data_IF_133573188007
#
_entry.id   IF_133573188007
#
_cell.length_a   1.000
_cell.length_b   1.000
_cell.length_c   1.000
_cell.angle_alpha   90.00
_cell.angle_beta   90.00
_cell.angle_gamma   90.00
#
_symmetry.space_group_name_H-M   'P 1'
#
loop_
_entity.id
_entity.type
_entity.pdbx_description
1 polymer ?
#
# COMPACT_ATOMS: atom_id res chain seq x y z
N UNK A 1 -15.84 -8.01 11.30
CA UNK A 1 -16.20 -7.06 12.25
C UNK A 1 -16.19 -5.80 11.60
N UNK A 2 -16.96 -4.73 12.06
CA UNK A 2 -16.46 -2.93 11.86
C UNK A 2 -16.18 -2.26 12.78
N UNK A 3 -15.12 -1.64 12.82
CA UNK A 3 -14.80 -0.17 13.48
C UNK A 3 -15.22 0.98 13.09
N UNK A 4 -16.04 2.03 13.87
CA UNK A 4 -16.24 3.12 13.08
C UNK A 4 -15.17 4.24 13.90
N UNK A 5 -14.97 4.83 13.95
CA UNK A 5 -14.56 6.27 14.78
C UNK A 5 -14.42 7.60 14.01
N UNK A 6 -15.34 7.93 14.91
CA UNK A 6 -16.03 9.55 14.58
C UNK A 6 -15.86 10.74 15.61
N UNK A 7 -16.46 11.62 15.90
CA UNK A 7 -15.97 12.72 16.62
C UNK A 7 -17.24 12.40 18.00
N UNK A 8 -18.48 11.81 17.93
CA UNK A 8 -19.21 11.30 18.72
C UNK A 8 -18.67 10.17 19.73
N UNK A 9 -18.57 8.92 19.26
CA UNK A 9 -17.84 7.78 20.01
C UNK A 9 -16.88 6.58 18.60
N UNK A 10 -16.61 6.26 19.13
CA UNK A 10 -16.11 4.60 18.38
C UNK A 10 -16.85 3.92 18.42
N UNK A 11 -17.31 2.92 17.55
CA UNK A 11 -18.59 2.18 17.45
C UNK A 11 -18.00 0.44 17.13
N UNK A 12 -18.32 -0.38 17.77
CA UNK A 12 -17.39 -1.71 17.30
C UNK A 12 -19.11 -2.45 16.96
N UNK A 13 -18.94 -2.66 15.43
CA UNK A 13 -19.93 -3.73 15.09
C UNK A 13 -19.75 -5.45 14.84
N UNK A 14 -19.71 -6.25 15.40
CA UNK A 14 -18.98 -7.83 15.47
C UNK A 14 -19.98 -8.47 15.84
N UNK A 15 -19.85 -9.42 14.97
CA UNK A 15 -20.91 -10.88 14.32
C UNK A 15 -19.71 -12.04 15.21
N UNK A 16 -20.36 -12.56 16.17
CA UNK A 16 -19.55 -13.73 16.98
C UNK A 16 -20.60 -14.70 16.12
N UNK A 17 -19.62 -15.94 15.88
CA UNK A 17 -20.40 -17.37 15.56
C UNK A 17 -20.87 -18.14 16.64
N UNK A 18 -21.75 -19.23 16.71
CA UNK A 18 -22.16 -20.13 17.44
C UNK A 18 -21.01 -21.15 17.83
N UNK A 19 -20.23 -21.67 17.04
CA UNK A 19 -18.84 -22.11 17.43
C UNK A 19 -17.76 -21.45 18.81
N UNK A 20 -17.80 -20.45 19.02
CA UNK A 20 -17.38 -19.03 19.85
C UNK A 20 -18.61 -19.61 21.42
N UNK A 21 -19.73 -20.21 21.24
CA UNK A 21 -20.19 -20.30 22.17
C UNK A 21 -19.45 -21.66 22.52
N UNK A 22 -19.60 -22.16 21.94
CA UNK A 22 -18.37 -23.72 22.43
C UNK A 22 -17.12 -23.52 23.20
N UNK A 23 -16.88 -22.50 22.58
CA UNK A 23 -15.71 -22.53 23.15
C UNK A 23 -15.83 -21.51 24.64
N UNK A 24 -16.79 -20.70 24.68
CA UNK A 24 -17.32 -19.51 26.00
C UNK A 24 -18.01 -20.59 26.81
N UNK A 25 -18.51 -21.91 26.45
CA UNK A 25 -19.42 -22.65 27.39
C UNK A 25 -18.26 -23.87 28.23
N UNK A 26 -17.01 -24.12 27.14
CA UNK A 26 -15.83 -24.90 27.87
C UNK A 26 -14.98 -24.02 29.03
N UNK A 27 -14.75 -22.92 28.53
CA UNK A 27 -13.92 -21.51 29.42
C UNK A 27 -14.83 -21.35 30.22
N UNK A 28 -15.99 -21.05 30.64
CA UNK A 28 -16.67 -20.64 31.70
C UNK A 28 -17.21 -21.75 32.60
N UNK A 29 -17.42 -23.14 31.87
CA UNK A 29 -18.43 -23.88 32.78
C UNK A 29 -19.67 -23.45 32.57
N UNK A 30 -20.56 -22.41 32.43
CA UNK A 30 -21.96 -22.33 31.86
C UNK A 30 -22.15 -23.02 30.63
N UNK A 31 -23.63 -23.94 31.28
CA UNK A 31 -24.17 -24.27 29.30
C UNK A 31 -25.06 -23.20 29.35
N UNK A 32 -24.84 -23.00 28.00
CA UNK A 32 -25.97 -21.98 27.09
C UNK A 32 -27.27 -22.76 26.45
N UNK A 33 -28.36 -22.22 26.45
CA UNK A 33 -29.49 -23.22 25.79
C UNK A 33 -29.50 -23.70 24.22
N UNK A 34 -29.59 -24.41 24.22
CA UNK A 34 -29.44 -25.07 23.05
C UNK A 34 -30.20 -25.07 21.88
N UNK A 35 -30.03 -24.60 20.32
CA UNK A 35 -31.50 -24.93 20.01
C UNK A 35 -32.37 -26.33 19.87
N UNK A 36 -33.22 -26.30 19.71
CA UNK A 36 -34.19 -27.44 19.54
C UNK A 36 -33.77 -27.83 18.12
N UNK A 37 -33.44 -29.35 17.53
CA UNK A 37 -33.45 -29.87 16.02
C UNK A 37 -34.22 -30.32 15.67
N UNK A 38 -35.36 -30.71 15.10
CA UNK A 38 -36.74 -30.86 14.95
C UNK A 38 -36.18 -31.26 12.96
N UNK A 39 -36.47 -32.40 12.50
CA UNK A 39 -36.60 -32.62 11.12
C UNK A 39 -35.22 -31.99 10.28
N UNK A 40 -33.84 -32.05 11.28
CA UNK A 40 -33.20 -31.18 10.16
C UNK A 40 -32.50 -29.80 10.33
N UNK A 41 -34.02 -29.07 10.99
CA UNK A 41 -34.13 -27.51 11.29
C UNK A 41 -33.76 -27.57 12.38
N UNK A 42 -32.68 -25.70 12.76
CA UNK A 42 -32.29 -25.45 13.92
C UNK A 42 -33.10 -24.85 14.26
N UNK A 43 -34.04 -24.71 15.35
CA UNK A 43 -35.31 -23.91 15.74
C UNK A 43 -34.60 -23.55 17.20
N UNK A 44 -34.53 -22.04 17.74
CA UNK A 44 -34.64 -20.82 18.86
C UNK A 44 -35.63 -20.89 19.39
N UNK A 45 -36.33 -21.10 20.22
CA UNK A 45 -36.96 -19.88 21.15
C UNK A 45 -36.83 -18.50 21.33
N UNK A 46 -36.94 -17.47 21.51
CA UNK A 46 -36.82 -16.08 21.63
C UNK A 46 -36.23 -15.88 22.67
N UNK A 47 -36.50 -16.97 23.46
CA UNK A 47 -35.66 -16.59 25.14
C UNK A 47 -34.10 -17.38 25.13
N UNK A 48 -33.81 -18.73 24.55
CA UNK A 48 -33.25 -18.74 24.00
C UNK A 48 -31.93 -18.28 23.76
N UNK A 49 -32.43 -17.66 22.73
CA UNK A 49 -31.56 -16.95 21.35
C UNK A 49 -31.15 -15.11 22.12
N UNK A 50 -32.04 -14.91 22.97
CA UNK A 50 -31.49 -13.61 23.81
C UNK A 50 -30.68 -14.26 25.00
N UNK A 51 -30.97 -15.27 25.52
CA UNK A 51 -30.03 -15.35 26.65
C UNK A 51 -28.71 -16.27 25.57
N UNK A 52 -28.38 -16.56 24.57
CA UNK A 52 -27.75 -16.76 23.39
C UNK A 52 -26.18 -15.50 23.68
N UNK A 53 -27.15 -14.42 23.15
CA UNK A 53 -26.62 -13.44 22.95
C UNK A 53 -26.40 -12.63 23.89
N UNK A 54 -26.92 -12.52 25.62
CA UNK A 54 -26.58 -12.11 26.18
C UNK A 54 -25.04 -12.94 27.36
N UNK A 55 -25.05 -14.31 26.78
CA UNK A 55 -23.64 -14.85 27.41
C UNK A 55 -22.39 -14.32 26.53
N UNK A 56 -22.73 -14.59 25.41
CA UNK A 56 -21.41 -13.99 24.43
C UNK A 56 -20.70 -12.64 25.06
N UNK A 57 -21.90 -11.46 24.98
CA UNK A 57 -21.64 -10.28 25.60
C UNK A 57 -20.90 -10.36 26.66
N UNK A 58 -21.33 -10.92 27.82
CA UNK A 58 -21.13 -11.07 29.18
C UNK A 58 -19.45 -11.72 29.18
N UNK A 59 -19.08 -12.47 28.05
CA UNK A 59 -17.44 -12.87 27.71
C UNK A 59 -17.26 -12.14 27.40
N UNK A 60 -17.30 -11.29 26.52
CA UNK A 60 -16.70 -10.28 25.64
C UNK A 60 -16.19 -8.69 26.54
N UNK A 61 -17.41 -8.41 27.39
CA UNK A 61 -17.35 -6.75 28.11
C UNK A 61 -16.12 -6.89 28.80
N UNK A 62 -15.65 -7.77 29.83
CA UNK A 62 -14.32 -7.73 30.93
C UNK A 62 -13.09 -6.82 29.88
N UNK A 63 -13.17 -7.57 28.43
CA UNK A 63 -11.86 -7.44 27.73
C UNK A 63 -12.02 -6.61 26.87
N UNK A 64 -13.15 -6.18 26.41
CA UNK A 64 -13.43 -4.56 25.89
C UNK A 64 -13.05 -4.02 25.58
N UNK A 65 -12.21 -3.28 26.78
CA UNK A 65 -11.83 -1.52 27.38
C UNK A 65 -10.72 -1.09 25.73
N UNK A 66 -11.30 -0.18 25.40
CA UNK A 66 -10.57 0.67 24.41
C UNK A 66 -10.25 1.75 24.95
N UNK A 67 -9.08 2.23 24.89
CA UNK A 67 -8.14 3.08 25.21
C UNK A 67 -8.21 4.59 24.43
N UNK A 68 -8.78 5.74 24.54
CA UNK A 68 -9.21 6.95 23.85
C UNK A 68 -8.38 8.01 24.65
N UNK A 69 -7.11 8.68 23.53
CA UNK A 69 -6.60 9.38 24.38
C UNK A 69 -5.54 9.18 25.79
N UNK A 70 -5.52 8.06 25.57
CA UNK A 70 -4.74 7.36 27.26
C UNK A 70 -5.79 7.01 28.30
N UNK A 71 -7.18 7.35 27.58
CA UNK A 71 -8.14 7.31 28.79
C UNK A 71 -8.92 6.01 28.90
N UNK A 72 -8.65 4.52 29.82
CA UNK A 72 -9.82 3.76 29.50
C UNK A 72 -11.06 3.88 29.42
N UNK A 73 -11.90 4.00 28.27
CA UNK A 73 -13.34 3.57 28.26
C UNK A 73 -14.04 2.36 28.07
N UNK A 74 -15.17 2.28 28.93
CA UNK A 74 -16.00 0.79 28.60
C UNK A 74 -17.00 0.86 27.61
N UNK A 75 -17.58 -0.13 27.09
CA UNK A 75 -18.57 0.07 26.35
C UNK A 75 -19.81 0.65 26.49
N UNK A 76 -20.37 1.31 26.01
CA UNK A 76 -22.12 1.07 26.04
C UNK A 76 -22.88 -0.03 25.26
N UNK A 77 -23.46 -0.69 25.67
CA UNK A 77 -24.40 -1.69 24.72
C UNK A 77 -25.50 -1.39 24.43
N UNK A 78 -25.40 -0.80 22.87
CA UNK A 78 -26.80 -0.69 21.84
C UNK A 78 -27.55 -1.20 21.26
N UNK A 79 -26.66 -2.37 21.01
CA UNK A 79 -27.50 -3.85 19.96
C UNK A 79 -27.13 -5.09 20.67
N UNK A 80 -27.24 -5.75 21.33
CA UNK A 80 -27.33 -7.21 21.17
C UNK A 80 -28.15 -8.30 20.49
N UNK A 81 -28.04 -8.98 19.79
CA UNK A 81 -29.19 -9.59 18.25
C UNK A 81 -29.17 -11.00 18.38
N UNK A 82 -29.59 -11.72 18.50
CA UNK A 82 -29.19 -12.91 17.70
C UNK A 82 -29.90 -12.81 16.17
N UNK A 83 -28.83 -13.48 15.73
CA UNK A 83 -29.18 -13.76 13.87
C UNK A 83 -29.45 -15.04 13.59
N UNK A 84 -30.59 -15.90 13.11
CA UNK A 84 -30.33 -17.20 13.43
C UNK A 84 -29.81 -17.77 11.90
N UNK A 85 -29.90 -18.95 12.02
CA UNK A 85 -28.45 -19.39 10.93
C UNK A 85 -29.66 -19.08 8.97
N UNK A 86 -28.75 -19.48 8.32
CA UNK A 86 -29.58 -18.92 7.18
C UNK A 86 -29.60 -20.87 6.67
N UNK A 87 -31.15 -20.79 5.97
CA UNK A 87 -31.45 -21.86 5.50
C UNK A 87 -31.39 -22.16 3.65
N UNK A 88 -30.83 -22.92 3.11
CA UNK A 88 -31.39 -22.82 1.62
C UNK A 88 -31.82 -24.56 1.54
N UNK A 89 -32.56 -24.23 0.41
CA UNK A 89 -33.41 -25.72 0.46
C UNK A 89 -32.60 -26.08 -0.43
N UNK A 90 -32.12 -27.79 -0.20
CA UNK A 90 -31.27 -28.69 -0.81
C UNK A 90 -31.97 -29.82 -0.63
N UNK A 91 -32.51 -30.76 -2.43
CA UNK A 91 -33.79 -31.29 -2.31
C UNK A 91 -35.02 -31.23 -2.05
N UNK A 92 -35.20 -30.14 -1.48
CA UNK A 92 -36.54 -29.81 -1.18
C UNK A 92 -36.89 -29.82 0.25
N UNK A 93 -35.71 -30.05 1.05
CA UNK A 93 -35.49 -29.79 2.65
C UNK A 93 -34.82 -28.27 2.74
N UNK A 94 -34.92 -27.42 3.76
CA UNK A 94 -34.48 -26.17 4.37
C UNK A 94 -33.50 -26.69 4.65
N UNK A 95 -32.05 -26.91 4.52
CA UNK A 95 -30.60 -27.26 5.46
C UNK A 95 -30.02 -26.09 5.75
N UNK A 96 -29.65 -25.93 6.85
CA UNK A 96 -29.22 -25.08 7.52
C UNK A 96 -27.78 -25.00 7.34
N UNK A 97 -27.04 -24.14 6.34
CA UNK A 97 -25.56 -23.86 5.83
C UNK A 97 -24.41 -23.13 7.24
N UNK A 98 -25.00 -22.20 7.74
CA UNK A 98 -24.42 -21.56 8.56
C UNK A 98 -24.49 -21.75 9.74
N UNK A 99 -24.20 -21.58 11.43
CA UNK A 99 -24.19 -21.75 12.29
C UNK A 99 -24.91 -20.20 12.48
N UNK A 100 -25.70 -20.21 13.84
CA UNK A 100 -26.18 -19.00 14.24
C UNK A 100 -25.05 -17.72 14.71
N UNK A 101 -25.48 -16.32 14.52
CA UNK A 101 -24.74 -15.43 14.94
C UNK A 101 -25.38 -14.63 15.58
N UNK A 102 -24.64 -14.12 16.72
CA UNK A 102 -24.60 -12.80 17.26
C UNK A 102 -24.18 -11.98 17.53
N UNK A 103 -25.14 -10.84 16.88
CA UNK A 103 -24.20 -9.27 16.44
C UNK A 103 -24.43 -8.06 18.03
N UNK A 104 -23.52 -7.75 18.18
CA UNK A 104 -23.09 -6.96 19.17
C UNK A 104 -23.10 -5.44 18.23
N UNK A 105 -23.47 -4.51 18.87
CA UNK A 105 -22.99 -2.89 19.06
C UNK A 105 -22.86 -2.56 19.57
N UNK A 106 -21.40 -2.01 20.38
CA UNK A 106 -20.92 -1.36 21.13
C UNK A 106 -20.04 0.15 20.88
N UNK A 107 -21.21 0.64 21.54
CA UNK A 107 -20.58 2.26 21.61
C UNK A 107 -19.42 2.20 22.52
N UNK A 108 -18.27 3.43 22.18
CA UNK A 108 -17.48 3.79 23.24
C UNK A 108 -17.58 5.49 23.22
N UNK A 109 -17.89 6.32 23.93
CA UNK A 109 -18.46 7.64 23.74
C UNK A 109 -17.19 8.17 23.84
N UNK A 110 -16.75 9.40 23.55
CA UNK A 110 -15.80 10.49 22.77
C UNK A 110 -16.35 11.81 23.63
N UNK A 111 -15.42 12.60 23.84
CA UNK A 111 -15.47 13.94 24.35
C UNK A 111 -15.35 15.24 23.00
N UNK A 112 -15.10 14.21 21.68
CA UNK A 112 -14.50 14.86 20.91
C UNK A 112 -13.42 14.10 20.04
N UNK A 113 -13.17 15.00 18.75
CA UNK A 113 -12.19 13.75 17.89
C UNK A 113 -11.05 12.85 18.47
N UNK A 114 -11.06 12.20 18.79
CA UNK A 114 -9.69 11.55 19.72
C UNK A 114 -8.77 11.26 18.58
N UNK A 115 -7.22 11.50 19.20
CA UNK A 115 -5.95 11.49 18.39
C UNK A 115 -5.17 10.02 18.68
N UNK A 116 -5.63 9.33 19.68
CA UNK A 116 -4.91 8.47 19.59
C UNK A 116 -6.25 7.50 20.20
N UNK A 117 -6.24 6.18 19.66
CA UNK A 117 -7.35 5.03 19.86
C UNK A 117 -6.54 3.42 19.82
N UNK A 118 -6.50 2.55 21.42
CA UNK A 118 -6.19 1.44 20.85
C UNK A 118 -7.52 0.57 21.38
N UNK A 119 -7.62 0.10 20.43
CA UNK A 119 -8.52 -0.75 19.86
C UNK A 119 -8.25 -2.38 20.28
N UNK A 120 -8.86 -2.60 20.74
CA UNK A 120 -8.51 -4.05 21.72
C UNK A 120 -9.97 -5.53 21.11
N UNK A 121 -9.20 -6.74 20.60
CA UNK A 121 -10.11 -7.35 20.73
C UNK A 121 -9.41 -8.91 21.39
N UNK A 122 -10.50 -9.57 22.38
CA UNK A 122 -9.91 -11.14 22.49
C UNK A 122 -10.58 -11.89 21.91
N UNK A 123 -11.64 -12.04 21.51
CA UNK A 123 -12.63 -13.07 21.37
C UNK A 123 -11.75 -14.23 19.83
N UNK A 124 -10.87 -15.26 19.89
CA UNK A 124 -10.64 -15.62 19.18
C UNK A 124 -11.00 -17.00 18.84
N UNK A 125 -11.96 -17.60 17.95
CA UNK A 125 -12.87 -18.66 17.84
C UNK A 125 -11.50 -19.31 17.02
N UNK A 126 -11.64 -20.85 17.83
CA UNK A 126 -11.12 -22.44 17.29
C UNK A 126 -11.73 -22.40 15.71
N UNK A 127 -10.66 -23.02 15.03
CA UNK A 127 -11.43 -23.20 13.54
C UNK A 127 -11.48 -24.68 13.25
N UNK A 128 -12.49 -25.52 13.70
CA UNK A 128 -13.36 -26.65 13.91
C UNK A 128 -12.61 -27.29 12.50
N UNK A 129 -12.56 -27.05 11.44
CA UNK A 129 -12.37 -27.69 10.25
C UNK A 129 -11.35 -28.19 9.90
N UNK A 130 -10.07 -27.78 10.79
CA UNK A 130 -8.72 -27.46 10.80
C UNK A 130 -7.85 -28.04 11.74
N UNK A 131 -8.82 -28.51 13.02
CA UNK A 131 -8.33 -29.13 14.36
C UNK A 131 -8.27 -30.09 13.95
N UNK A 132 -8.82 -31.01 13.29
CA UNK A 132 -9.04 -32.39 12.94
C UNK A 132 -7.68 -33.13 11.97
N UNK A 133 -6.57 -32.17 11.43
CA UNK A 133 -5.69 -32.87 11.16
C UNK A 133 -4.33 -32.63 11.73
N UNK A 134 -3.73 -31.96 12.82
CA UNK A 134 -2.89 -31.24 13.31
C UNK A 134 -2.67 -30.23 13.56
N UNK A 135 -2.72 -28.89 14.41
CA UNK A 135 -2.79 -27.83 14.66
C UNK A 135 -2.66 -26.69 13.05
N UNK A 136 -3.36 -25.47 13.52
CA UNK A 136 -3.42 -24.61 12.58
C UNK A 136 -3.53 -23.66 12.97
N UNK A 137 -2.95 -22.61 12.62
CA UNK A 137 -3.07 -21.03 13.83
C UNK A 137 -4.38 -20.61 14.41
N UNK A 138 -4.85 -20.45 15.39
CA UNK A 138 -5.82 -19.32 15.57
C UNK A 138 -6.12 -18.28 14.57
N UNK A 139 -7.71 -18.16 14.80
CA UNK A 139 -8.46 -17.53 13.47
C UNK A 139 -7.79 -15.95 13.56
N UNK A 140 -7.20 -15.49 12.57
CA UNK A 140 -7.16 -13.95 12.79
C UNK A 140 -8.21 -13.36 12.72
N UNK A 141 -8.47 -12.35 13.14
CA UNK A 141 -9.76 -11.50 13.08
C UNK A 141 -9.36 -10.09 12.36
N UNK A 142 -10.37 -10.32 10.76
CA UNK A 142 -10.38 -8.86 10.29
C UNK A 142 -11.17 -8.25 10.69
N UNK A 143 -11.24 -6.74 10.91
CA UNK A 143 -11.86 -5.65 10.99
C UNK A 143 -11.73 -4.28 9.58
N UNK A 144 -12.90 -4.24 9.29
CA UNK A 144 -12.92 -3.21 8.42
C UNK A 144 -13.16 -1.79 9.30
N UNK A 145 -11.74 -0.96 9.92
CA UNK A 145 -11.76 0.45 9.96
C UNK A 145 -12.16 1.34 9.30
N UNK A 146 -12.99 2.15 9.81
CA UNK A 146 -13.99 3.12 9.15
C UNK A 146 -13.53 4.24 10.06
N UNK A 147 -12.31 5.30 9.64
CA UNK A 147 -12.35 6.09 10.55
C UNK A 147 -11.93 7.60 9.76
N UNK A 148 -12.99 8.46 9.98
CA UNK A 148 -12.97 10.07 9.11
C UNK A 148 -12.85 9.63 7.33
N UNK A 149 -11.24 10.23 7.25
CA UNK A 149 -11.56 9.91 5.55
C UNK A 149 -10.79 8.64 5.11
N UNK A 150 -10.24 8.17 6.03
CA UNK A 150 -9.86 6.55 5.95
C UNK A 150 -10.69 5.63 6.06
N UNK A 151 -10.60 4.41 5.09
CA UNK A 151 -11.15 3.02 5.61
C UNK A 151 -10.30 1.70 5.06
N UNK A 152 -9.67 1.03 5.78
CA UNK A 152 -8.45 -0.01 5.97
C UNK A 152 -8.77 -1.11 6.63
N UNK A 153 -7.98 -2.43 6.54
CA UNK A 153 -8.36 -3.77 7.29
C UNK A 153 -7.46 -2.60 7.94
N UNK A 154 -7.94 -3.46 9.11
CA UNK A 154 -7.16 -4.36 10.93
C UNK A 154 -7.11 -5.35 11.16
N UNK A 155 -6.39 -5.46 11.32
CA UNK A 155 -6.23 -7.23 12.22
C UNK A 155 -6.01 -7.82 13.33
N UNK A 156 -6.68 -8.00 13.91
CA UNK A 156 -6.57 -8.79 15.73
C UNK A 156 -6.15 -10.26 15.15
N UNK A 157 -5.22 -10.48 16.19
CA UNK A 157 -4.61 -12.28 16.66
C UNK A 157 -4.58 -12.18 17.83
N UNK A 158 -4.45 -13.43 18.30
CA UNK A 158 -4.38 -13.53 19.79
C UNK A 158 -2.88 -13.19 20.33
N UNK A 159 -1.83 -13.31 19.41
CA UNK A 159 -0.59 -12.62 19.92
C UNK A 159 -0.67 -11.32 20.12
N UNK A 160 -1.01 -10.57 18.80
CA UNK A 160 -2.10 -9.41 18.58
C UNK A 160 -2.82 -8.60 18.93
N UNK A 161 -3.53 -8.81 20.36
CA UNK A 161 -5.19 -8.35 20.00
C UNK A 161 -4.91 -7.08 20.04
N UNK A 162 -4.53 -6.08 19.84
CA UNK A 162 -4.29 -4.61 19.98
C UNK A 162 -3.67 -3.84 18.88
N UNK A 163 -4.76 -2.98 18.45
CA UNK A 163 -3.93 -2.10 17.33
C UNK A 163 -4.46 -0.58 17.90
N UNK A 164 -3.47 0.04 17.74
CA UNK A 164 -3.02 1.73 18.06
C UNK A 164 -3.50 2.09 16.65
N UNK A 165 -4.70 2.86 16.44
CA UNK A 165 -5.21 3.88 15.34
C UNK A 165 -4.90 5.16 16.03
N UNK A 166 -4.08 5.96 15.05
CA UNK A 166 -3.98 7.73 15.24
C UNK A 166 -4.41 8.02 14.48
N UNK A 167 -4.84 9.37 14.76
CA UNK A 167 -5.65 10.41 14.17
C UNK A 167 -4.48 10.99 13.02
N UNK A 168 -5.26 10.80 11.78
CA UNK A 168 -3.64 11.54 10.46
C UNK A 168 -3.41 13.07 10.67
N UNK A 169 -2.44 13.93 11.07
CA UNK A 169 -2.15 14.81 10.88
C UNK A 169 -1.92 15.44 9.54
N UNK A 170 -1.49 14.80 8.63
CA UNK A 170 -1.72 15.22 7.46
C UNK A 170 -2.80 15.39 6.20
N UNK A 171 -2.60 15.90 5.19
CA UNK A 171 -3.93 15.31 4.05
C UNK A 171 -3.33 14.42 3.58
N UNK A 172 -4.27 13.69 2.67
CA UNK A 172 -4.71 12.11 1.90
C UNK A 172 -3.30 12.22 1.03
N UNK A 173 -2.68 13.22 0.41
CA UNK A 173 -1.86 13.39 -0.68
C UNK A 173 -0.47 13.47 -0.30
N UNK A 174 -0.13 13.97 1.07
CA UNK A 174 1.00 13.66 1.65
C UNK A 174 1.50 12.31 2.87
N UNK A 175 0.14 11.52 2.79
CA UNK A 175 -0.11 10.38 3.23
C UNK A 175 0.56 9.22 2.10
N UNK A 176 1.05 9.28 1.47
CA UNK A 176 2.21 8.38 0.42
C UNK A 176 3.81 7.94 0.73
N UNK A 177 4.44 7.25 0.18
CA UNK A 177 5.27 6.81 -0.13
C UNK A 177 6.15 7.91 -0.74
N UNK A 178 7.11 8.85 -0.19
CA UNK A 178 7.23 9.98 -1.79
C UNK A 178 8.61 9.17 -2.22
N UNK A 179 8.29 9.47 -3.31
CA UNK A 179 9.00 9.14 -4.56
C UNK A 179 9.83 10.42 -5.69
N UNK A 180 10.43 10.54 -4.67
CA UNK A 180 11.42 11.86 -5.38
C UNK A 180 12.56 11.58 -6.06
N UNK A 181 12.65 12.70 -7.34
CA UNK A 181 13.74 12.83 -7.90
C UNK A 181 15.06 13.12 -7.62
N UNK A 182 16.05 12.81 -7.06
CA UNK A 182 17.56 13.79 -7.08
C UNK A 182 17.31 14.62 -7.78
N UNK A 183 17.65 15.71 -7.05
CA UNK A 183 18.56 17.25 -7.79
C UNK A 183 19.22 16.85 -9.15
N UNK A 184 19.07 17.55 -10.10
CA UNK A 184 20.17 17.08 -10.95
C UNK A 184 21.60 17.91 -10.27
N UNK A 185 22.65 17.29 -10.88
CA UNK A 185 23.62 17.51 -10.41
C UNK A 185 24.14 19.11 -11.20
N UNK A 186 24.53 19.39 -11.13
CA UNK A 186 25.40 21.33 -11.67
C UNK A 186 25.61 20.87 -13.18
N UNK A 187 25.78 21.11 -13.80
CA UNK A 187 26.13 20.97 -15.18
C UNK A 187 27.73 21.06 -14.74
N UNK A 188 28.58 20.04 -15.18
CA UNK A 188 30.27 20.19 -15.12
C UNK A 188 30.44 20.81 -16.62
N UNK A 189 31.56 21.35 -16.71
CA UNK A 189 32.47 21.66 -17.87
C UNK A 189 33.81 21.92 -17.35
N UNK A 190 34.82 21.40 -18.28
CA UNK A 190 36.23 21.09 -18.41
C UNK A 190 36.72 21.41 -19.06
N UNK A 191 37.50 22.78 -18.57
CA UNK A 191 38.30 23.64 -18.96
C UNK A 191 40.08 23.74 -18.44
N UNK A 192 40.55 23.45 -19.70
CA UNK A 192 42.18 23.05 -19.55
C UNK A 192 43.41 24.44 -18.99
N UNK A 193 42.90 25.05 -17.67
CA UNK A 193 43.22 26.16 -17.22
C UNK A 193 44.29 26.41 -17.40
N UNK A 194 45.27 25.73 -17.02
CA UNK A 194 46.68 25.49 -16.84
C UNK A 194 47.21 25.71 -18.24
N UNK A 195 46.77 25.00 -19.58
CA UNK A 195 46.62 24.83 -20.77
C UNK A 195 46.48 26.05 -21.38
N UNK A 196 45.99 26.98 -21.24
CA UNK A 196 45.26 28.29 -21.46
C UNK A 196 46.09 29.51 -21.23
N UNK A 197 46.74 29.03 -19.55
CA UNK A 197 47.15 30.12 -19.04
C UNK A 197 49.25 29.80 -19.44
N UNK A 198 49.66 28.79 -19.64
CA UNK A 198 50.59 28.37 -20.67
C UNK A 198 50.49 28.68 -22.19
N UNK A 199 49.48 28.73 -22.91
CA UNK A 199 49.74 29.06 -24.27
C UNK A 199 49.93 30.71 -24.21
N UNK A 200 48.87 31.55 -23.11
CA UNK A 200 48.69 32.87 -22.94
C UNK A 200 50.42 33.78 -22.75
N UNK A 201 51.31 32.64 -22.24
CA UNK A 201 52.48 32.90 -21.34
C UNK A 201 53.26 32.87 -23.20
N UNK A 202 53.28 32.10 -24.00
CA UNK A 202 53.55 31.68 -24.65
C UNK A 202 53.58 32.58 -25.60
N UNK A 203 52.58 32.62 -26.15
CA UNK A 203 51.75 34.01 -27.25
C UNK A 203 52.48 34.95 -26.64
N UNK A 204 52.60 35.86 -25.45
CA UNK A 204 53.04 36.90 -24.85
C UNK A 204 54.55 37.02 -25.41
N UNK A 205 55.41 35.87 -24.89
CA UNK A 205 56.64 35.93 -24.77
C UNK A 205 57.39 35.67 -26.21
N UNK A 206 56.77 35.01 -27.18
CA UNK A 206 56.87 34.78 -28.80
C UNK A 206 56.79 36.36 -29.18
N UNK A 207 55.48 37.03 -28.88
CA UNK A 207 55.48 38.16 -29.45
C UNK A 207 56.77 39.40 -29.14
N UNK A 208 56.84 39.31 -27.44
CA UNK A 208 58.00 40.28 -27.23
C UNK A 208 58.92 39.61 -27.68
N UNK A 209 59.55 38.52 -28.17
CA UNK A 209 60.34 38.34 -28.95
C UNK A 209 60.67 38.72 -30.41
N UNK A 210 59.63 38.60 -31.26
CA UNK A 210 59.09 38.99 -32.66
C UNK A 210 59.65 40.84 -32.52
N UNK A 211 58.91 41.58 -31.41
CA UNK A 211 59.23 42.90 -31.28
C UNK A 211 60.90 43.48 -30.89
N UNK A 212 61.48 42.48 -30.58
CA UNK A 212 63.03 42.51 -29.86
C UNK A 212 64.09 41.81 -30.99
N UNK A 213 63.02 41.05 -31.99
CA UNK A 213 64.13 40.36 -32.90
C UNK A 213 65.76 41.13 -33.62
N UNK A 214 65.62 42.80 -33.68
CA UNK A 214 67.15 42.86 -33.76
C UNK A 214 68.01 43.22 -32.69
N UNK A 215 67.49 42.50 -31.39
CA UNK A 215 68.23 42.66 -30.41
C UNK A 215 68.21 40.97 -29.93
N UNK A 216 69.40 40.09 -30.49
CA UNK A 216 69.57 38.49 -29.79
C UNK A 216 69.53 38.32 -28.63
N UNK A 217 70.53 39.21 -28.09
CA UNK A 217 70.70 39.07 -26.28
C UNK A 217 69.45 38.94 -25.89
N UNK A 218 68.12 39.45 -26.18
CA UNK A 218 67.01 39.63 -25.52
C UNK A 218 65.72 38.73 -26.04
N UNK A 219 65.75 38.71 -27.19
CA UNK A 219 65.14 37.78 -28.11
C UNK A 219 65.13 36.73 -27.98
N UNK A 220 66.57 35.96 -27.77
CA UNK A 220 66.27 34.78 -27.83
C UNK A 220 65.79 34.05 -26.08
N UNK A 221 66.58 34.30 -25.21
CA UNK A 221 65.87 34.12 -23.98
C UNK A 221 64.33 34.02 -23.92
N UNK A 222 63.73 34.56 -24.43
CA UNK A 222 62.05 34.56 -24.56
C UNK A 222 61.78 34.19 -25.20
N UNK A 223 62.32 33.41 -26.27
CA UNK A 223 61.92 32.86 -27.48
C UNK A 223 61.76 31.25 -26.85
N UNK A 224 62.89 30.69 -25.99
CA UNK A 224 63.76 29.74 -25.26
C UNK A 224 62.40 29.49 -24.25
N UNK A 225 61.91 30.74 -23.72
CA UNK A 225 60.69 30.68 -22.56
C UNK A 225 59.38 30.27 -23.13
N UNK A 226 59.29 31.40 -24.05
CA UNK A 226 57.56 30.33 -24.96
C UNK A 226 57.39 29.44 -25.57
N UNK A 227 58.80 28.74 -26.01
CA UNK A 227 58.87 27.15 -26.52
C UNK A 227 58.39 26.62 -24.97
N UNK A 228 59.26 26.63 -24.18
CA UNK A 228 58.88 25.70 -22.88
C UNK A 228 58.01 25.99 -22.48
N UNK A 229 57.19 27.13 -22.26
CA UNK A 229 55.76 27.07 -21.75
C UNK A 229 55.01 26.60 -22.66
N UNK A 230 55.14 26.56 -24.05
CA UNK A 230 54.33 25.91 -25.06
C UNK A 230 54.39 24.14 -24.99
N UNK A 231 55.56 23.73 -24.68
CA UNK A 231 55.74 22.15 -24.53
C UNK A 231 54.98 22.03 -22.88
N UNK A 232 54.95 22.78 -21.75
CA UNK A 232 54.51 22.21 -20.70
C UNK A 232 52.75 22.60 -21.11
N UNK A 233 52.34 23.61 -21.65
CA UNK A 233 51.24 23.42 -22.19
C UNK A 233 50.42 22.21 -22.65
N UNK A 234 51.09 21.71 -23.68
CA UNK A 234 50.77 20.80 -24.73
C UNK A 234 51.04 19.00 -23.21
N UNK A 235 52.28 19.37 -22.50
CA UNK A 235 52.04 17.91 -21.59
C UNK A 235 50.96 18.40 -20.80
N UNK A 236 50.68 19.82 -20.13
CA UNK A 236 49.57 19.86 -18.86
C UNK A 236 47.98 19.43 -19.84
N UNK A 237 48.05 19.63 -20.89
CA UNK A 237 46.42 19.16 -21.72
C UNK A 237 45.82 18.31 -21.31
N UNK A 238 46.13 16.81 -21.06
CA UNK A 238 45.60 15.36 -20.60
C UNK A 238 45.14 15.37 -19.25
N UNK A 239 46.44 16.54 -18.47
CA UNK A 239 46.42 16.27 -16.65
C UNK A 239 45.73 17.33 -15.85
N UNK A 240 45.35 18.45 -16.60
CA UNK A 240 45.67 19.35 -16.27
C UNK A 240 44.14 20.44 -16.50
N UNK A 241 43.39 19.55 -16.49
CA UNK A 241 41.11 19.94 -17.08
C UNK A 241 40.60 19.96 -14.89
N UNK A 242 40.47 21.33 -15.33
CA UNK A 242 39.62 21.28 -14.12
C UNK A 242 38.35 21.36 -14.12
N UNK A 243 37.56 20.36 -13.50
CA UNK A 243 35.75 20.83 -13.37
C UNK A 243 35.28 21.82 -13.06
N UNK A 244 34.89 22.84 -13.61
CA UNK A 244 33.81 24.29 -13.37
C UNK A 244 32.27 23.65 -13.39
N UNK A 245 31.61 24.20 -12.14
CA UNK A 245 30.12 24.25 -12.41
C UNK A 245 30.01 24.62 -12.52
N UNK A 246 28.81 24.10 -13.11
CA UNK A 246 27.86 25.62 -13.75
C UNK A 246 26.66 26.03 -13.17
N UNK A 247 26.34 27.45 -13.21
CA UNK A 247 25.14 27.55 -12.26
C UNK A 247 23.59 26.90 -12.84
N UNK A 248 23.55 26.56 -13.75
CA UNK A 248 21.97 25.49 -13.98
C UNK A 248 22.34 24.19 -14.36
N UNK A 249 20.98 23.61 -13.43
CA UNK A 249 21.25 22.04 -13.60
C UNK A 249 21.70 21.51 -14.62
N UNK A 250 22.44 20.30 -14.31
CA UNK A 250 22.74 19.36 -15.32
C UNK A 250 21.96 18.80 -15.55
N UNK A 251 22.31 17.26 -16.47
CA UNK A 251 20.93 16.14 -17.04
C UNK A 251 20.74 15.39 -15.38
N UNK A 252 19.69 15.16 -15.22
CA UNK A 252 19.14 14.41 -14.04
C UNK A 252 19.65 12.52 -14.84
N UNK A 253 20.40 12.76 -13.62
CA UNK A 253 21.14 11.10 -13.95
C UNK A 253 19.86 9.79 -13.44
N UNK A 254 20.54 8.84 -14.86
CA UNK A 254 19.96 7.81 -14.78
C UNK A 254 20.12 6.58 -13.71
N UNK A 255 18.71 6.31 -13.09
CA UNK A 255 18.78 5.26 -11.54
C UNK A 255 19.55 4.42 -12.37
N UNK A 256 20.04 3.33 -11.30
CA UNK A 256 20.08 2.56 -11.20
C UNK A 256 19.11 1.61 -10.74
N UNK A 257 19.11 -0.01 -11.63
CA UNK A 257 18.23 -0.92 -11.50
C UNK A 257 17.99 -1.36 -10.37
N UNK A 258 18.94 -0.99 -9.17
CA UNK A 258 18.16 -1.28 -7.95
C UNK A 258 17.69 -0.36 -7.48
N UNK A 259 17.99 1.67 -7.39
CA UNK A 259 16.50 2.30 -7.59
C UNK A 259 15.60 2.23 -8.35
N UNK A 260 15.79 1.98 -9.60
CA UNK A 260 14.14 1.70 -10.73
C UNK A 260 13.29 0.77 -9.24
N UNK A 261 13.87 -0.54 -8.68
CA UNK A 261 12.75 -1.47 -8.31
C UNK A 261 12.13 -0.74 -7.24
N UNK A 262 13.00 0.33 -5.94
CA UNK A 262 12.44 0.98 -4.88
C UNK A 262 11.48 1.67 -5.56
N UNK A 263 11.84 2.62 -6.59
CA UNK A 263 11.00 3.59 -6.67
C UNK A 263 9.34 2.97 -7.66
N UNK A 264 9.74 1.84 -8.13
CA UNK A 264 8.47 1.27 -9.04
C UNK A 264 7.85 0.74 -7.42
N UNK A 265 8.18 0.44 -6.69
CA UNK A 265 8.15 -0.32 -5.49
C UNK A 265 6.74 0.09 -4.51
N UNK A 266 7.65 1.68 -4.15
CA UNK A 266 6.70 2.61 -3.65
C UNK A 266 5.18 3.24 -4.80
N UNK A 267 5.62 3.15 -5.89
CA UNK A 267 4.36 3.89 -6.79
C UNK A 267 3.66 2.82 -6.66
N UNK A 268 4.01 1.36 -7.09
CA UNK A 268 2.94 0.63 -7.08
C UNK A 268 2.13 0.11 -5.58
N UNK A 269 2.79 0.40 -4.65
CA UNK A 269 2.05 0.34 -3.05
C UNK A 269 1.41 1.86 -3.14
N UNK A 270 1.78 2.81 -3.46
CA UNK A 270 0.78 4.30 -3.58
C UNK A 270 -0.42 4.18 -4.26
N UNK A 271 -0.48 3.29 -5.53
CA UNK A 271 -1.66 2.88 -6.32
C UNK A 271 -2.64 2.29 -5.18
N UNK A 272 -2.50 1.47 -4.77
CA UNK A 272 -3.14 0.50 -4.01
C UNK A 272 -4.03 1.48 -2.91
N UNK A 273 -2.61 2.04 -1.97
CA UNK A 273 -3.11 2.94 -1.06
C UNK A 273 -3.77 4.09 -0.97
N UNK A 274 -3.99 4.34 -2.14
CA UNK A 274 -4.99 5.31 -2.99
C UNK A 274 -6.73 5.06 -2.42
N UNK A 275 -6.78 3.75 -2.60
CA UNK A 275 -7.88 3.26 -2.21
C UNK A 275 -8.31 2.89 -0.92
N UNK A 276 -7.23 3.00 0.39
CA UNK A 276 -7.91 3.32 1.27
C UNK A 276 -8.94 5.16 1.52
N UNK A 277 -8.43 5.45 0.96
CA UNK A 277 -9.22 7.04 1.21
C UNK A 277 -10.98 6.63 0.55
N UNK A 278 -12.08 7.14 1.32
CA UNK A 278 -13.06 7.22 0.63
C UNK A 278 -13.89 7.96 0.18
N UNK A 279 -13.13 9.24 -0.15
CA UNK A 279 -13.80 10.18 -1.16
C UNK A 279 -12.91 9.90 -2.31
N UNK A 280 -13.82 10.20 -3.26
CA UNK A 280 -13.27 9.94 -4.81
C UNK A 280 -12.05 11.35 -5.10
N UNK A 281 -12.09 12.21 -4.69
CA UNK A 281 -11.07 13.53 -5.20
C UNK A 281 -10.18 13.34 -4.18
N UNK A 282 -10.03 12.73 -2.86
CA UNK A 282 -8.58 12.26 -2.34
C UNK A 282 -7.92 11.18 -2.84
N UNK A 283 -9.12 10.12 -3.81
CA UNK A 283 -8.13 9.00 -3.95
C UNK A 283 -7.61 9.30 -4.91
N UNK A 284 -8.40 10.38 -6.12
CA UNK A 284 -7.75 11.03 -7.30
C UNK A 284 -6.05 11.90 -6.89
N UNK A 285 -6.35 12.82 -5.56
CA UNK A 285 -5.31 13.20 -5.27
C UNK A 285 -4.22 12.78 -5.03
N UNK A 286 -4.26 11.67 -3.97
CA UNK A 286 -3.59 10.24 -3.79
C UNK A 286 -2.74 9.88 -5.47
N UNK A 287 -3.86 9.16 -6.14
CA UNK A 287 -3.08 8.86 -7.34
C UNK A 287 -2.36 9.47 -8.02
N UNK A 288 -2.62 11.01 -8.00
CA UNK A 288 -1.50 11.99 -8.62
C UNK A 288 -0.55 12.00 -8.02
N UNK A 289 -0.04 11.51 -7.24
CA UNK A 289 1.51 11.24 -6.86
C UNK A 289 2.35 10.27 -7.13
N UNK A 290 1.58 9.36 -7.49
CA UNK A 290 2.43 8.00 -8.49
C UNK A 290 2.00 7.51 -9.60
N UNK A 291 0.62 8.28 -10.20
CA UNK A 291 0.61 8.01 -11.61
C UNK A 291 0.66 9.27 -12.25
N UNK A 292 0.63 9.19 -13.68
CA UNK A 292 0.75 10.44 -14.65
C UNK A 292 -0.92 11.08 -14.89
N UNK A 293 -1.00 12.14 -14.91
CA UNK A 293 -2.90 12.61 -15.04
C UNK A 293 -4.07 12.26 -15.82
N UNK A 294 -2.77 11.98 -17.24
CA UNK A 294 -3.57 11.19 -18.79
C UNK A 294 -4.18 9.90 -17.90
N UNK A 295 -3.40 9.12 -17.02
CA UNK A 295 -3.60 7.48 -16.60
C UNK A 295 -4.72 7.29 -15.77
N UNK A 296 -4.90 8.69 -14.94
CA UNK A 296 -5.10 8.76 -14.32
C UNK A 296 -6.86 8.18 -14.04
N UNK A 297 -7.67 7.94 -14.41
CA UNK A 297 -8.86 7.48 -15.01
C UNK A 297 -8.77 5.90 -15.42
N UNK A 298 -7.76 5.97 -15.92
CA UNK A 298 -7.96 4.54 -16.60
C UNK A 298 -7.37 3.58 -15.32
N UNK A 299 -6.48 3.79 -14.45
CA UNK A 299 -5.42 3.40 -13.47
C UNK A 299 -6.90 3.33 -12.28
N UNK A 300 -7.64 4.43 -12.10
CA UNK A 300 -8.77 4.67 -10.91
C UNK A 300 -9.58 3.40 -11.53
N UNK A 301 -10.18 3.33 -12.55
CA UNK A 301 -11.41 2.37 -13.05
C UNK A 301 -10.77 1.14 -12.75
N UNK A 302 -9.77 0.68 -13.52
CA UNK A 302 -8.89 -0.47 -13.23
C UNK A 302 -8.84 -1.09 -12.10
N UNK A 303 -8.56 -0.79 -11.16
CA UNK A 303 -8.01 -0.82 -10.14
C UNK A 303 -9.12 -1.06 -9.17
N UNK A 304 -10.26 0.27 -9.37
CA UNK A 304 -11.50 0.29 -8.41
C UNK A 304 -12.30 -1.14 -9.28
N UNK A 305 -12.51 -1.36 -10.32
CA UNK A 305 -13.33 -2.82 -11.02
C UNK A 305 -12.13 -4.02 -10.22
N UNK A 306 -11.15 -3.69 -10.39
CA UNK A 306 -10.33 -4.60 -9.32
C UNK A 306 -10.82 -5.10 -8.13
N UNK A 307 -11.40 -4.08 -7.29
CA UNK A 307 -11.44 -4.56 -5.99
C UNK A 307 -13.00 -4.15 -5.85
N UNK A 308 -14.12 -3.74 -6.50
CA UNK A 308 -15.36 -3.79 -6.74
C UNK A 308 -15.94 -5.22 -7.25
N UNK A 309 -15.62 -5.32 -8.21
CA UNK A 309 -16.02 -6.48 -9.16
C UNK A 309 -16.00 -7.95 -8.85
N UNK A 310 -17.70 -7.61 -8.18
CA UNK A 310 -19.04 -8.64 -8.09
C UNK A 310 -17.89 -9.65 -6.92
N UNK A 311 -19.33 -9.44 -5.95
CA UNK A 311 -20.23 -10.24 -5.36
C UNK A 311 -21.64 -9.59 -5.35
N UNK A 312 -22.30 -10.35 -6.08
CA UNK A 312 -23.59 -10.27 -6.42
C UNK A 312 -24.76 -9.75 -4.80
N UNK A 313 -24.26 -8.76 -4.18
CA UNK A 313 -24.84 -9.03 -3.14
C UNK A 313 -24.07 -7.30 -2.02
N UNK A 314 -23.23 -6.23 -2.56
CA UNK A 314 -23.08 -5.21 -1.56
C UNK A 314 -21.56 -5.48 -1.26
N UNK A 315 -20.63 -6.10 -1.62
CA UNK A 315 -19.71 -6.96 -0.89
C UNK A 315 -18.28 -6.23 -1.29
N UNK A 316 -17.61 -5.58 -0.44
CA UNK A 316 -16.45 -4.39 -0.87
C UNK A 316 -14.78 -5.54 -0.51
N UNK A 317 -14.20 -5.77 -1.55
CA UNK A 317 -12.77 -5.98 -0.97
C UNK A 317 -12.00 -5.28 -0.87
N UNK A 318 -10.86 -5.29 0.17
CA UNK A 318 -10.48 -4.60 0.83
C UNK A 318 -8.52 -4.82 0.77
N UNK A 319 -7.78 -4.42 0.60
CA UNK A 319 -6.34 -4.60 0.29
C UNK A 319 -5.74 -4.88 1.66
N UNK A 320 -5.41 -6.16 1.80
CA UNK A 320 -4.13 -6.52 3.04
C UNK A 320 -2.77 -6.39 2.73
N UNK A 321 -2.13 -6.52 1.57
CA UNK A 321 -0.66 -6.76 1.34
C UNK A 321 -1.04 -5.99 -0.33
N UNK A 322 0.40 -5.59 -0.74
CA UNK A 322 0.51 -5.50 -1.93
C UNK A 322 2.37 -6.13 -2.35
N UNK A 323 2.39 -7.42 -2.77
CA UNK A 323 3.86 -7.95 -2.64
C UNK A 323 4.31 -7.91 -4.34
N UNK A 324 5.43 -7.12 -4.53
CA UNK A 324 6.18 -7.58 -5.84
C UNK A 324 7.03 -8.69 -6.06
N UNK A 325 6.83 -9.86 -6.77
CA UNK A 325 7.20 -10.98 -6.96
C UNK A 325 8.20 -10.81 -8.12
N UNK A 326 8.15 -9.83 -9.28
CA UNK A 326 9.22 -10.17 -10.16
C UNK A 326 8.99 -8.38 -10.53
N UNK A 327 10.43 -7.97 -11.22
CA UNK A 327 10.65 -6.49 -11.71
C UNK A 327 11.75 -6.93 -12.64
N UNK A 328 11.51 -6.98 -13.68
CA UNK A 328 12.51 -6.82 -14.78
C UNK A 328 13.01 -5.45 -15.58
N UNK A 329 14.14 -4.42 -15.60
CA UNK A 329 13.72 -3.71 -16.01
C UNK A 329 14.52 -3.78 -17.93
N UNK A 330 13.92 -3.46 -18.46
CA UNK A 330 13.53 -3.90 -20.10
C UNK A 330 14.59 -2.84 -20.56
N UNK A 331 14.56 -1.48 -20.55
CA UNK A 331 15.23 -0.28 -21.18
C UNK A 331 15.20 1.31 -19.95
N UNK A 332 16.07 1.64 -20.41
CA UNK A 332 16.39 3.36 -19.67
C UNK A 332 16.50 4.27 -20.61
N UNK A 333 15.84 5.04 -20.98
CA UNK A 333 16.43 5.73 -22.16
C UNK A 333 15.96 7.63 -21.52
N UNK A 334 15.22 8.04 -22.36
CA UNK A 334 14.62 9.30 -22.39
C UNK A 334 13.66 9.32 -23.09
N UNK A 335 12.34 9.88 -22.62
CA UNK A 335 10.87 10.19 -23.71
C UNK A 335 10.96 10.81 -24.58
N UNK A 336 10.82 10.48 -25.72
CA UNK A 336 11.19 11.66 -27.22
C UNK A 336 10.56 12.96 -27.22
N UNK A 337 9.53 12.83 -26.39
CA UNK A 337 8.51 14.15 -26.44
C UNK A 337 8.96 15.27 -25.96
N UNK A 338 9.67 14.83 -24.21
CA UNK A 338 9.82 15.66 -23.07
C UNK A 338 11.43 15.40 -22.56
N UNK A 339 12.12 14.83 -23.09
CA UNK A 339 13.26 14.58 -22.90
C UNK A 339 13.26 13.99 -21.52
N UNK A 340 12.89 14.13 -20.69
CA UNK A 340 12.78 13.76 -18.96
C UNK A 340 13.32 11.76 -19.47
N UNK A 341 13.87 11.76 -18.59
CA UNK A 341 14.67 10.19 -18.22
C UNK A 341 13.16 9.32 -17.91
N UNK A 342 13.13 8.39 -18.81
CA UNK A 342 12.40 7.31 -18.66
C UNK A 342 12.66 6.22 -18.65
N UNK A 343 11.97 4.85 -17.66
CA UNK A 343 12.42 3.84 -17.62
C UNK A 343 11.02 2.63 -17.81
N UNK A 344 11.44 1.64 -18.89
CA UNK A 344 10.30 0.30 -19.46
C UNK A 344 10.69 -0.55 -18.09
N UNK A 345 10.16 -0.95 -17.78
CA UNK A 345 9.82 -2.50 -16.96
C UNK A 345 8.75 -3.49 -16.58
N UNK A 346 9.05 -4.82 -16.81
CA UNK A 346 8.21 -5.84 -17.10
C UNK A 346 7.95 -5.89 -14.92
N UNK A 347 6.83 -6.03 -14.66
CA UNK A 347 6.80 -6.49 -13.40
C UNK A 347 5.26 -7.61 -13.05
N UNK A 348 5.61 -8.38 -12.18
CA UNK A 348 4.77 -9.69 -11.50
C UNK A 348 4.40 -8.74 -9.96
N UNK A 349 3.00 -8.78 -9.82
CA UNK A 349 2.50 -8.45 -8.51
C UNK A 349 1.61 -9.48 -7.75
N UNK A 350 1.64 -9.39 -6.68
CA UNK A 350 0.23 -10.19 -5.80
C UNK A 350 -0.48 -9.04 -5.01
N UNK A 351 -1.43 -9.02 -4.95
CA UNK A 351 -2.37 -8.44 -4.00
C UNK A 351 -3.69 -9.18 -2.99
N UNK A 352 -2.85 -9.44 -1.81
CA UNK A 352 -3.38 -9.84 -0.77
C UNK A 352 -4.74 -9.15 -0.18
N UNK A 353 -6.15 -9.56 -0.85
CA UNK A 353 -6.81 -8.79 -0.14
C UNK A 353 -8.56 -9.52 0.49
N UNK A 354 -9.23 -9.20 1.43
CA UNK A 354 -9.69 -9.72 1.76
C UNK A 354 -11.40 -9.20 1.58
N UNK A 355 -12.42 -10.07 1.35
CA UNK A 355 -13.69 -9.67 0.92
C UNK A 355 -14.85 -10.18 2.30
N UNK A 356 -14.93 -8.61 2.69
CA UNK A 356 -16.20 -8.87 3.67
C UNK A 356 -17.44 -9.55 2.96
N UNK A 357 -18.26 -10.64 3.83
CA UNK A 357 -19.61 -10.63 3.55
C UNK A 357 -20.34 -10.74 5.07
N UNK A 358 -21.57 -11.04 5.21
CA UNK A 358 -22.39 -10.65 6.21
C UNK A 358 -22.03 -12.02 6.84
N UNK A 359 -21.46 -12.32 7.87
CA UNK A 359 -21.00 -13.66 8.41
C UNK A 359 -19.84 -14.02 8.78
N UNK A 360 -18.78 -13.38 7.72
CA UNK A 360 -17.46 -14.17 7.18
C UNK A 360 -16.44 -13.51 6.38
N UNK A 361 -15.44 -13.96 6.42
CA UNK A 361 -14.32 -13.45 5.53
C UNK A 361 -13.60 -13.77 4.57
N UNK A 362 -13.73 -13.32 3.41
CA UNK A 362 -12.98 -14.18 1.84
C UNK A 362 -11.75 -13.76 2.12
N UNK A 363 -10.45 -14.40 2.27
CA UNK A 363 -9.00 -14.53 1.67
C UNK A 363 -8.73 -14.48 0.26
N UNK A 364 -8.33 -13.78 -0.47
CA UNK A 364 -8.00 -13.80 -1.96
C UNK A 364 -6.59 -13.43 -2.63
N UNK A 365 -5.70 -13.99 -2.78
CA UNK A 365 -4.52 -13.32 -3.84
C UNK A 365 -4.87 -13.43 -5.36
N UNK A 366 -4.35 -12.16 -6.06
CA UNK A 366 -4.48 -12.33 -7.47
C UNK A 366 -3.47 -11.69 -7.81
N UNK A 367 -2.68 -12.40 -8.34
CA UNK A 367 -1.41 -12.31 -9.24
C UNK A 367 -1.60 -11.44 -10.52
N UNK A 368 -0.86 -10.30 -11.25
CA UNK A 368 -1.01 -9.52 -11.96
C UNK A 368 0.34 -9.40 -12.62
N UNK A 369 0.42 -9.24 -14.04
CA UNK A 369 1.58 -8.81 -14.94
C UNK A 369 1.35 -7.83 -15.53
N UNK A 370 2.43 -6.91 -15.56
CA UNK A 370 2.22 -5.32 -16.63
C UNK A 370 3.46 -4.97 -17.16
N UNK A 371 3.57 -4.25 -18.68
CA UNK A 371 4.41 -3.17 -18.85
C UNK A 371 4.14 -2.32 -18.05
N UNK A 372 5.24 -1.66 -17.67
CA UNK A 372 4.81 -0.40 -17.17
C UNK A 372 5.92 0.68 -17.94
N UNK A 373 5.93 1.88 -18.01
CA UNK A 373 6.96 2.98 -17.83
C UNK A 373 6.46 4.16 -17.10
N UNK A 374 8.21 4.47 -16.39
CA UNK A 374 7.90 5.21 -15.59
C UNK A 374 8.57 6.40 -16.03
N UNK A 375 8.07 7.91 -15.98
CA UNK A 375 9.41 8.92 -16.10
C UNK A 375 9.52 10.09 -14.93
N UNK A 376 9.85 10.86 -15.12
CA UNK A 376 10.11 12.63 -14.20
C UNK A 376 9.17 13.26 -14.92
N UNK A 377 8.28 13.54 -13.30
CA UNK A 377 7.36 14.68 -13.28
C UNK A 377 7.65 15.88 -12.39
N UNK A 378 8.46 16.92 -13.16
CA UNK A 378 8.86 17.38 -12.01
C UNK A 378 9.90 17.33 -11.15
N UNK A 379 9.48 17.17 -9.51
CA UNK A 379 10.32 16.60 -8.78
C UNK A 379 10.01 15.34 -8.33
N UNK A 380 9.34 14.67 -9.26
CA UNK A 380 9.01 12.96 -8.76
C UNK A 380 8.92 12.47 -10.03
N UNK A 381 9.01 10.90 -9.69
CA UNK A 381 8.60 10.05 -10.91
C UNK A 381 7.20 9.14 -10.36
N UNK A 382 6.81 9.13 -12.09
CA UNK A 382 5.50 8.79 -12.24
C UNK A 382 5.46 7.58 -12.82
N UNK A 383 4.70 6.82 -12.55
CA UNK A 383 3.88 5.89 -13.87
C UNK A 383 2.99 6.47 -14.84
N UNK A 384 4.00 6.08 -16.37
CA UNK A 384 3.44 7.69 -17.25
C UNK A 384 2.99 6.54 -18.35
N UNK A 385 2.90 4.85 -18.39
CA UNK A 385 2.40 4.08 -19.28
C UNK A 385 2.05 2.92 -18.11
N UNK A 386 1.23 1.70 -18.82
CA UNK A 386 0.83 0.88 -17.87
C UNK A 386 0.13 0.15 -18.97
N UNK A 387 0.46 -1.11 -19.15
CA UNK A 387 -0.32 -2.42 -19.96
C UNK A 387 -0.16 -3.36 -19.50
N UNK A 388 -1.47 -4.18 -19.05
CA UNK A 388 -1.63 -5.03 -17.91
C UNK A 388 -1.62 -6.39 -18.96
N UNK A 389 -0.69 -7.15 -18.92
CA UNK A 389 -0.44 -8.82 -19.75
C UNK A 389 -1.36 -10.01 -19.26
N UNK A 390 -1.25 -9.94 -18.03
CA UNK A 390 -2.43 -10.80 -17.17
C UNK A 390 -2.71 -10.84 -16.42
N UNK A 391 -3.65 -11.40 -15.77
CA UNK A 391 -4.13 -10.98 -14.36
C UNK A 391 -5.08 -12.79 -13.97
N UNK A 392 -4.52 -13.62 -12.48
CA UNK A 392 -5.29 -14.90 -12.53
C UNK A 392 -5.52 -14.64 -10.82
N UNK A 393 -6.10 -15.36 -10.08
CA UNK A 393 -6.51 -15.75 -8.78
C UNK A 393 -5.38 -17.19 -8.65
N UNK A 394 -4.88 -16.45 -7.43
CA UNK A 394 -3.82 -17.66 -6.88
C UNK A 394 -4.27 -18.57 -5.63
N UNK A 395 -4.68 -19.52 -5.24
CA UNK A 395 -5.36 -20.67 -4.60
C UNK A 395 -3.69 -21.11 -3.86
N UNK A 396 -3.96 -20.39 -2.26
CA UNK A 396 -3.27 -20.41 -1.26
C UNK A 396 -3.77 -21.72 -0.39
N UNK A 397 -2.76 -22.33 0.39
CA UNK A 397 -3.23 -23.39 1.11
C UNK A 397 -3.98 -22.36 2.37
N UNK A 398 -5.27 -22.71 2.49
CA UNK A 398 -6.16 -21.81 3.37
C UNK A 398 -7.21 -20.83 3.23
N UNK A 399 -6.50 -20.56 1.73
CA UNK A 399 -7.61 -19.60 0.84
C UNK A 399 -9.64 -20.77 1.02
N UNK A 400 -10.32 -19.94 0.24
CA UNK A 400 -11.78 -20.34 0.24
C UNK A 400 -11.83 -20.96 -1.60
N UNK A 401 -11.38 -22.15 -1.34
CA UNK A 401 -11.67 -23.31 -2.93
C UNK A 401 -12.84 -22.74 -3.58
N UNK A 402 -13.79 -22.41 -3.11
CA UNK A 402 -15.09 -21.81 -3.82
C UNK A 402 -14.91 -21.12 -5.40
N UNK A 403 -15.10 -22.02 -6.16
CA UNK A 403 -15.00 -21.07 -7.56
C UNK A 403 -16.22 -19.89 -7.16
N UNK A 404 -16.45 -18.70 -8.31
CA UNK A 404 -17.24 -17.98 -9.17
C UNK A 404 -18.63 -19.14 -8.77
N UNK A 405 -18.86 -19.13 -8.26
CA UNK A 405 -20.86 -19.70 -8.43
C UNK A 405 -21.32 -19.10 -9.93
N UNK A 406 -20.74 -19.61 -11.20
CA UNK A 406 -21.38 -19.36 -12.40
C UNK A 406 -22.89 -19.52 -12.09
N UNK A 407 -23.70 -18.38 -12.25
CA UNK A 407 -25.10 -18.20 -12.54
C UNK A 407 -24.82 -18.82 -14.27
N UNK A 408 -25.81 -20.13 -14.46
CA UNK A 408 -25.91 -20.24 -15.71
C UNK A 408 -26.57 -18.70 -16.83
N UNK A 409 -26.47 -18.38 -17.83
CA UNK A 409 -26.77 -17.78 -18.52
C UNK A 409 -28.12 -17.94 -18.57
N UNK A 410 -28.64 -16.72 -17.90
CA UNK A 410 -30.39 -16.62 -17.63
C UNK A 410 -31.29 -16.77 -19.06
N UNK A 411 -31.80 -17.35 -19.58
CA UNK A 411 -32.54 -17.71 -20.52
C UNK A 411 -33.29 -16.40 -20.84
N UNK A 412 -33.13 -15.94 -21.79
CA UNK A 412 -34.00 -14.97 -22.61
C UNK A 412 -35.21 -14.38 -22.12
#
# INVERSE_FOLDING_TARGET
MKIAINDQAIEYTALLSADLVHQIEWDSGQKIPRPRIEAGRTSYERDEQAETARTMLVALLPETIVTIDGVAVRPIIEEAAFIPAMSAPVGGEPVDFWPPDARFVLRYPTTGRPRQVALVWHLFPLDPMRTTFGMPPEIEIVAELDAYDENRLIIFSKDEPEVIWHAPTAPPQQRVWPVLTDAPPRATVTFPLATVGLGLIAAAAGSFAALRWRRPRVARPALVAGVGAAVLAAIAWPAARYPFELPWPGELRTPSDAEVRDIFERLQKNVYRAFEYKKESDIYDVLAQSVDGPLLDSVYNEVYQSLVLRDQGGAVARVKDVKIVSTDILSTGREADRGAVAVQLASTWQVDGSVFHWGHTHNRTNQYSALYTLAQRGDRWKITGVEVLSHERIIKEGDDPLPLLSVPPGSS
#
